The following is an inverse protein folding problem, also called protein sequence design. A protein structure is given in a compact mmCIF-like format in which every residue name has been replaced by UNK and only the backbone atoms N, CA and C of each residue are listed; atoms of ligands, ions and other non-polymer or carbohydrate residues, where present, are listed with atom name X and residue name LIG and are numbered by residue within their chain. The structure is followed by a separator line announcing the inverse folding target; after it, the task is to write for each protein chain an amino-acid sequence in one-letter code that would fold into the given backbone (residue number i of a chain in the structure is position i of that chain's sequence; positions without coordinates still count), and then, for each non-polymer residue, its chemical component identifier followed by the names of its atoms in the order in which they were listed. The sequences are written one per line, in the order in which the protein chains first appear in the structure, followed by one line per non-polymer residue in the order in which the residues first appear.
data_IF_770952066155
#
_entry.id   IF_770952066155
#
_cell.length_a   1.000
_cell.length_b   1.000
_cell.length_c   1.000
_cell.angle_alpha   90.00
_cell.angle_beta   90.00
_cell.angle_gamma   90.00
#
_symmetry.space_group_name_H-M   'P 1'
#
loop_
_entity.id
_entity.type
_entity.pdbx_description
1 polymer ?
#
# COMPACT_ATOMS: atom_id res chain seq x y z
N UNK A 1 -15.99 -0.58 -4.43
CA UNK A 1 -14.72 -0.70 -3.40
C UNK A 1 -13.66 -1.59 -3.81
N UNK A 2 -13.04 -2.13 -3.98
CA UNK A 2 -11.94 -3.22 -4.36
C UNK A 2 -12.28 -4.23 -3.46
N UNK A 3 -12.07 -3.92 -1.88
CA UNK A 3 -11.82 -4.78 -0.77
C UNK A 3 -13.49 -5.45 -0.21
N UNK A 4 -14.33 -4.24 -1.13
CA UNK A 4 -15.97 -5.27 -0.91
C UNK A 4 -16.10 -6.16 -1.29
N UNK A 5 -15.66 -6.12 -2.97
CA UNK A 5 -15.71 -7.10 -3.99
C UNK A 5 -15.07 -8.32 -4.22
N UNK A 6 -14.04 -7.82 -3.50
CA UNK A 6 -12.94 -8.94 -2.83
C UNK A 6 -13.45 -9.97 -1.89
N UNK A 7 -14.00 -9.29 -0.81
CA UNK A 7 -14.85 -9.51 0.11
C UNK A 7 -15.95 -10.77 -0.27
N UNK A 8 -16.75 -10.54 -1.00
CA UNK A 8 -17.75 -11.03 -1.58
C UNK A 8 -17.14 -12.21 -2.51
N UNK A 9 -16.38 -12.16 -3.03
CA UNK A 9 -16.00 -13.42 -4.11
C UNK A 9 -14.89 -14.52 -3.48
N UNK A 10 -13.65 -13.66 -2.18
CA UNK A 10 -13.20 -14.65 -1.49
C UNK A 10 -13.93 -14.83 -0.08
N UNK A 11 -14.53 -14.63 -0.08
CA UNK A 11 -15.24 -14.59 1.30
C UNK A 11 -14.37 -14.32 2.50
N UNK A 12 -13.82 -13.05 2.32
CA UNK A 12 -12.59 -12.74 3.72
C UNK A 12 -13.05 -11.60 4.28
N UNK A 13 -13.41 -12.05 5.58
CA UNK A 13 -13.52 -11.00 6.57
C UNK A 13 -12.99 -9.10 6.38
N UNK A 14 -13.61 -8.09 5.93
CA UNK A 14 -13.21 -7.01 6.48
C UNK A 14 -12.82 -6.39 8.27
N UNK A 15 -12.98 -6.99 9.40
CA UNK A 15 -12.73 -7.20 10.26
C UNK A 15 -11.34 -8.10 10.69
N UNK A 16 -11.00 -7.28 11.27
CA UNK A 16 -10.81 -6.07 12.19
C UNK A 16 -10.26 -4.97 11.08
N UNK A 17 -9.70 -5.48 9.74
CA UNK A 17 -9.12 -4.26 8.40
C UNK A 17 -8.77 -5.09 7.85
N UNK A 18 -9.45 -5.00 6.54
CA UNK A 18 -9.51 -5.77 4.89
C UNK A 18 -8.24 -5.90 4.66
N UNK A 19 -7.27 -5.00 5.03
CA UNK A 19 -5.44 -5.41 4.31
C UNK A 19 -4.44 -6.63 5.45
N UNK A 20 -5.37 -6.23 6.65
CA UNK A 20 -4.77 -7.64 7.50
C UNK A 20 -5.03 -8.85 7.36
N UNK A 21 -6.39 -9.14 6.97
CA UNK A 21 -6.98 -10.60 6.50
C UNK A 21 -6.49 -10.94 5.16
N UNK A 22 -6.05 -10.00 4.02
CA UNK A 22 -5.40 -9.89 3.25
C UNK A 22 -3.91 -10.62 3.09
N UNK A 23 -3.47 -9.97 4.18
CA UNK A 23 -1.95 -10.52 4.82
C UNK A 23 -1.99 -11.67 5.12
N UNK A 24 -2.57 -12.23 6.71
CA UNK A 24 -2.77 -13.48 7.00
C UNK A 24 -3.19 -14.57 6.00
N UNK A 25 -4.05 -14.43 4.70
CA UNK A 25 -4.51 -15.49 3.93
C UNK A 25 -3.20 -14.92 2.72
N UNK A 26 -2.42 -14.25 2.37
CA UNK A 26 -1.26 -14.41 1.66
C UNK A 26 0.00 -15.57 2.06
N UNK A 27 -0.52 -15.20 3.03
CA UNK A 27 0.49 -16.23 4.23
C UNK A 27 0.71 -17.84 3.87
N UNK A 28 -0.56 -18.42 3.45
CA UNK A 28 -1.01 -19.64 3.52
C UNK A 28 -1.23 -20.13 2.21
N UNK A 29 -1.06 -19.28 1.13
CA UNK A 29 -1.13 -19.07 -0.14
C UNK A 29 0.21 -19.91 -0.38
N UNK A 30 0.40 -21.20 -1.85
CA UNK A 30 1.52 -21.82 -2.28
C UNK A 30 1.42 -21.70 -3.86
N UNK A 31 0.48 -21.04 -4.21
CA UNK A 31 0.90 -21.23 -6.34
C UNK A 31 0.75 -19.64 -6.23
N UNK A 32 1.66 -19.16 -6.92
CA UNK A 32 1.54 -17.93 -7.95
C UNK A 32 0.85 -17.79 -8.90
N UNK A 33 -0.26 -16.59 -8.92
CA UNK A 33 -0.91 -16.62 -10.25
C UNK A 33 -0.30 -15.57 -10.88
N UNK A 34 0.03 -15.05 -12.08
CA UNK A 34 -0.09 -13.96 -13.29
C UNK A 34 -0.83 -13.09 -12.62
N UNK A 35 -0.43 -12.01 -12.42
CA UNK A 35 -1.03 -10.92 -11.91
C UNK A 35 -1.14 -9.81 -12.97
N UNK A 36 -1.48 -8.24 -13.82
CA UNK A 36 -0.84 -7.71 -14.95
C UNK A 36 0.08 -6.79 -14.23
N UNK A 37 1.11 -6.95 -14.03
CA UNK A 37 2.12 -5.63 -13.84
C UNK A 37 2.09 -4.76 -14.78
N UNK A 38 1.98 -3.29 -14.24
CA UNK A 38 1.64 -2.35 -14.63
C UNK A 38 2.25 -0.67 -13.92
N UNK A 39 3.43 -0.79 -14.17
CA UNK A 39 4.10 0.86 -13.51
C UNK A 39 4.20 2.08 -15.17
N UNK A 40 3.95 2.68 -15.16
CA UNK A 40 4.16 3.75 -15.96
C UNK A 40 5.21 5.04 -15.07
N UNK A 41 6.44 5.22 -15.75
CA UNK A 41 7.17 6.12 -14.87
C UNK A 41 7.18 5.76 -13.41
N UNK A 42 6.90 6.83 -12.58
CA UNK A 42 6.25 6.65 -11.07
C UNK A 42 5.60 5.82 -10.80
N UNK A 43 4.12 5.83 -11.51
CA UNK A 43 2.92 6.03 -11.14
C UNK A 43 2.75 4.02 -11.57
N UNK A 44 1.24 3.75 -10.48
CA UNK A 44 1.00 2.99 -10.24
C UNK A 44 -0.45 2.67 -11.04
N UNK A 45 -0.97 2.73 -11.82
CA UNK A 45 -2.89 2.49 -11.87
C UNK A 45 -3.27 1.37 -11.32
N UNK A 46 -3.81 1.22 -10.18
CA UNK A 46 -4.31 0.61 -9.64
C UNK A 46 -5.99 0.82 -10.14
N UNK A 47 -6.28 0.76 -10.80
CA UNK A 47 -8.06 0.70 -11.48
C UNK A 47 -7.90 -0.53 -12.33
N UNK A 48 -7.22 -0.45 -13.22
CA UNK A 48 -6.91 -1.53 -14.26
C UNK A 48 -6.75 -2.97 -13.68
N UNK A 49 -6.04 -2.77 -12.80
CA UNK A 49 -5.50 -3.98 -12.09
C UNK A 49 -6.96 -4.55 -11.14
N UNK A 50 -7.19 -3.73 -10.49
CA UNK A 50 -8.41 -3.94 -9.49
C UNK A 50 -9.06 -4.77 -10.30
N UNK A 51 -9.80 -4.43 -11.57
CA UNK A 51 -10.81 -5.05 -11.85
C UNK A 51 -10.80 -6.14 -12.80
N UNK A 52 -9.16 -6.47 -12.98
CA UNK A 52 -8.87 -7.26 -13.78
C UNK A 52 -8.44 -8.55 -12.84
N UNK A 53 -8.39 -8.00 -11.81
CA UNK A 53 -8.42 -9.08 -10.15
C UNK A 53 -9.68 -9.63 -10.08
N UNK A 54 -10.48 -9.06 -10.27
CA UNK A 54 -12.20 -9.19 -9.65
C UNK A 54 -12.78 -9.80 -10.55
N UNK A 55 -12.07 -9.96 -12.09
CA UNK A 55 -12.94 -10.87 -13.07
C UNK A 55 -11.91 -11.93 -12.91
N UNK A 56 -10.58 -12.04 -12.53
CA UNK A 56 -9.98 -13.49 -12.47
C UNK A 56 -9.98 -14.23 -11.51
N UNK A 57 -10.17 -13.32 -10.15
CA UNK A 57 -10.65 -13.87 -9.28
C UNK A 57 -11.77 -14.75 -9.21
N UNK A 58 -12.79 -14.02 -9.75
CA UNK A 58 -14.32 -15.32 -9.90
C UNK A 58 -14.24 -15.86 -10.38
N UNK A 59 -13.56 -16.11 -11.91
CA UNK A 59 -13.46 -16.93 -13.03
C UNK A 59 -12.27 -18.45 -12.22
N UNK A 60 -11.27 -18.30 -11.65
CA UNK A 60 -9.90 -18.94 -11.09
C UNK A 60 -10.60 -19.45 -9.59
N UNK A 61 -11.68 -19.05 -8.97
CA UNK A 61 -12.15 -19.39 -7.83
C UNK A 61 -13.30 -20.74 -7.77
N UNK A 62 -14.05 -20.24 -8.66
CA UNK A 62 -15.15 -20.67 -9.40
C UNK A 62 -14.71 -22.09 -10.05
N UNK A 63 -13.76 -22.01 -10.41
CA UNK A 63 -13.05 -23.65 -11.22
C UNK A 63 -11.83 -23.85 -10.58
N UNK A 64 -11.93 -23.94 -9.00
CA UNK A 64 -10.75 -24.58 -8.53
C UNK A 64 -9.62 -24.35 -8.91
N UNK A 65 -9.37 -23.68 -9.48
CA UNK A 65 -7.75 -23.32 -10.33
C UNK A 65 -6.68 -22.76 -9.26
N UNK A 66 -7.87 -22.15 -8.39
CA UNK A 66 -6.52 -21.94 -7.46
C UNK A 66 -7.60 -21.03 -6.03
N UNK A 67 -7.02 -21.06 -4.74
CA UNK A 67 -7.59 -20.65 -3.37
C UNK A 67 -7.50 -19.28 -3.58
N UNK A 68 -8.40 -18.79 -2.66
CA UNK A 68 -8.39 -17.62 -2.03
C UNK A 68 -7.24 -16.86 -1.63
N UNK A 69 -6.40 -17.98 -0.71
CA UNK A 69 -4.83 -18.31 0.01
C UNK A 69 -4.01 -17.57 -1.82
N UNK A 70 -4.03 -18.49 -2.20
CA UNK A 70 -3.12 -18.22 -3.78
C UNK A 70 -3.49 -17.15 -4.13
N UNK A 71 -4.54 -16.59 -4.15
CA UNK A 71 -4.81 -15.15 -4.79
C UNK A 71 -4.31 -13.74 -3.87
N UNK A 72 -4.85 -14.10 -2.68
CA UNK A 72 -4.29 -13.58 -1.77
C UNK A 72 -2.53 -13.34 -1.62
N UNK A 73 -1.75 -14.23 -2.06
CA UNK A 73 -0.63 -14.83 -1.84
C UNK A 73 0.42 -13.88 -3.32
N UNK A 74 -0.39 -14.21 -4.44
CA UNK A 74 -0.20 -13.47 -5.74
C UNK A 74 -0.39 -12.13 -5.63
N UNK A 75 -1.33 -11.29 -4.66
CA UNK A 75 -1.54 -10.03 -4.80
C UNK A 75 -0.20 -9.07 -4.36
N UNK A 76 0.30 -9.91 -3.70
CA UNK A 76 1.52 -8.72 -2.88
C UNK A 76 2.55 -8.81 -4.12
N UNK A 77 2.10 -9.21 -5.47
CA UNK A 77 2.95 -8.36 -6.84
C UNK A 77 3.05 -6.77 -6.66
N UNK A 78 1.37 -6.25 -6.06
CA UNK A 78 1.29 -4.83 -6.23
C UNK A 78 2.35 -4.11 -5.40
N UNK A 79 3.05 -4.86 -4.49
CA UNK A 79 4.23 -4.74 -3.20
C UNK A 79 5.14 -4.65 -4.40
N UNK A 80 5.69 -5.18 -5.02
CA UNK A 80 6.72 -4.93 -6.23
C UNK A 80 6.86 -3.87 -7.01
N UNK A 81 5.60 -3.65 -7.54
CA UNK A 81 5.61 -2.33 -8.52
C UNK A 81 5.65 -0.93 -7.27
N UNK A 82 5.14 -0.74 -6.24
CA UNK A 82 5.35 -0.14 -5.21
C UNK A 82 7.17 0.70 -4.97
N UNK A 83 7.74 -1.02 -4.59
CA UNK A 83 8.80 -1.36 -4.15
C UNK A 83 9.60 -0.31 -5.66
N UNK A 84 9.33 -0.99 -6.98
CA UNK A 84 9.80 -0.11 -8.00
C UNK A 84 9.63 1.16 -8.28
N UNK A 85 8.73 1.80 -8.16
CA UNK A 85 8.46 3.06 -8.38
C UNK A 85 9.60 3.82 -7.12
N UNK A 86 9.23 3.78 -6.28
CA UNK A 86 10.04 3.82 -4.79
C UNK A 86 11.22 3.95 -5.28
N UNK A 87 12.06 3.36 -5.64
CA UNK A 87 13.37 2.69 -5.86
C UNK A 87 13.91 3.82 -7.21
N UNK A 88 13.29 3.75 -8.25
CA UNK A 88 13.21 4.60 -9.59
C UNK A 88 12.76 5.92 -8.59
N UNK A 89 11.90 6.65 -7.63
CA UNK A 89 11.92 8.11 -7.69
C UNK A 89 13.02 8.40 -6.79
N UNK A 90 14.10 7.46 -5.46
CA UNK A 90 14.84 7.35 -5.20
C UNK A 90 16.71 7.66 -5.63
N UNK A 91 16.37 7.11 -7.14
CA UNK A 91 17.37 6.77 -7.57
C UNK A 91 17.53 8.77 -7.85
N UNK A 92 16.08 8.98 -9.06
CA UNK A 92 15.90 10.58 -9.44
C UNK A 92 16.40 11.39 -8.67
N UNK A 93 15.83 11.81 -6.93
CA UNK A 93 16.33 12.49 -6.57
C UNK A 93 17.34 12.52 -5.36
N UNK A 94 17.87 11.47 -5.30
CA UNK A 94 18.92 11.44 -4.62
C UNK A 94 19.10 10.47 -3.42
N UNK A 95 17.90 10.41 -2.82
CA UNK A 95 17.49 10.03 -1.56
C UNK A 95 18.40 8.66 -0.84
N UNK A 96 18.26 8.79 0.02
CA UNK A 96 18.91 7.18 0.89
C UNK A 96 18.36 7.06 1.85
N UNK A 97 16.68 7.70 1.95
CA UNK A 97 15.60 7.50 2.75
C UNK A 97 14.68 6.71 2.60
N UNK A 98 13.89 5.89 3.11
CA UNK A 98 12.58 5.71 2.56
C UNK A 98 11.67 5.88 3.65
N UNK A 99 10.22 6.35 3.93
CA UNK A 99 9.55 6.55 5.00
C UNK A 99 8.14 5.63 4.18
N UNK A 100 7.75 4.68 5.03
CA UNK A 100 6.85 4.28 4.47
C UNK A 100 5.61 4.31 5.78
N UNK A 101 4.63 5.25 5.10
CA UNK A 101 3.24 5.67 5.69
C UNK A 101 2.28 5.07 5.52
N UNK A 102 0.95 5.73 6.04
CA UNK A 102 -0.31 5.09 5.64
C UNK A 102 -0.42 3.46 6.36
N UNK A 103 -2.15 3.24 6.38
CA UNK A 103 -2.66 2.24 6.56
C UNK A 103 -2.03 0.84 6.11
N UNK A 104 -1.90 0.71 5.01
CA UNK A 104 -0.94 -0.38 3.93
C UNK A 104 0.26 -0.39 4.34
N UNK A 105 0.97 0.71 4.38
CA UNK A 105 2.26 1.00 5.20
C UNK A 105 2.65 -0.17 6.50
N UNK A 106 2.02 -0.09 7.21
CA UNK A 106 1.96 -1.46 8.07
C UNK A 106 1.60 -3.10 8.09
N UNK A 107 1.59 -3.49 7.01
CA UNK A 107 1.87 -5.02 5.87
C UNK A 107 3.10 -4.98 6.18
N UNK A 108 3.50 -6.14 6.96
CA UNK A 108 5.03 -6.72 6.92
C UNK A 108 5.52 -7.41 5.69
N UNK A 109 5.03 -7.46 4.71
CA UNK A 109 5.64 -8.29 3.50
C UNK A 109 5.61 -6.74 2.43
N UNK A 110 5.48 -5.65 2.59
CA UNK A 110 5.46 -4.44 1.85
C UNK A 110 6.72 -3.96 2.73
N UNK A 111 6.94 -3.90 3.98
CA UNK A 111 7.87 -3.47 4.55
C UNK A 111 9.34 -4.10 4.42
N UNK A 112 8.94 -5.80 4.60
CA UNK A 112 10.12 -6.38 4.04
C UNK A 112 10.90 -6.12 2.66
N UNK A 113 9.89 -5.98 1.63
CA UNK A 113 10.73 -5.76 0.10
C UNK A 113 10.53 -5.13 0.05
N UNK A 114 10.93 -3.30 0.83
CA UNK A 114 11.22 -2.02 1.01
C UNK A 114 12.62 -2.39 1.50
N UNK A 115 12.77 -3.26 2.56
CA UNK A 115 13.99 -3.22 3.16
C UNK A 115 14.83 -4.11 2.89
N UNK A 116 14.64 -5.10 1.79
CA UNK A 116 15.45 -5.51 1.06
C UNK A 116 15.78 -4.53 -0.15
N UNK A 117 15.03 -3.70 -0.60
CA UNK A 117 15.45 -2.65 -1.65
C UNK A 117 16.65 -1.72 -1.32
N UNK A 118 16.32 -1.14 0.25
CA UNK A 118 17.08 0.08 1.18
C UNK A 118 18.45 -0.73 1.50
N UNK A 119 18.25 -1.79 1.77
CA UNK A 119 19.84 -2.49 2.14
C UNK A 119 20.15 -3.05 0.82
N UNK A 120 19.86 -3.03 -0.36
CA UNK A 120 20.61 -3.89 -1.60
C UNK A 120 21.26 -2.19 -2.18
N UNK A 121 20.28 -0.87 -1.83
CA UNK A 121 21.42 0.16 -1.91
C UNK A 121 21.72 1.02 -1.28
N UNK A 122 22.02 0.34 -0.20
CA UNK A 122 22.94 1.52 1.23
C UNK A 122 21.67 2.46 1.66
N UNK A 123 20.71 2.11 1.26
CA UNK A 123 19.91 3.42 2.05
C UNK A 123 18.79 2.82 3.10
N UNK A 124 18.94 4.05 4.45
CA UNK A 124 17.67 3.44 5.53
C UNK A 124 15.87 2.55 4.62
N UNK A 125 15.26 2.41 5.94
CA UNK A 125 14.17 1.98 5.96
C UNK A 125 13.64 2.71 6.94
N UNK A 126 12.82 3.64 7.27
CA UNK A 126 11.92 3.86 8.26
C UNK A 126 10.40 3.37 8.46
N UNK A 127 9.72 2.67 8.64
CA UNK A 127 8.61 1.73 8.50
C UNK A 127 8.10 2.67 10.33
N UNK A 128 6.44 2.94 9.67
CA UNK A 128 6.15 3.75 10.97
C UNK A 128 5.21 2.86 11.79
N UNK A 129 5.29 2.56 13.15
CA UNK A 129 4.44 1.91 14.04
C UNK A 129 3.05 2.33 13.81
N UNK A 130 1.98 1.46 14.05
CA UNK A 130 0.60 1.22 13.50
C UNK A 130 -0.17 2.04 14.10
N UNK A 131 0.32 3.18 15.28
CA UNK A 131 -0.19 3.99 15.70
C UNK A 131 0.04 5.08 15.48
N UNK A 132 0.68 5.17 14.53
CA UNK A 132 1.13 6.45 13.63
C UNK A 132 1.03 6.60 12.31
N UNK A 133 0.78 5.66 11.55
CA UNK A 133 0.22 5.14 10.49
C UNK A 133 -1.17 5.69 10.30
N UNK A 134 -2.38 5.26 11.17
CA UNK A 134 -3.27 5.62 10.96
C UNK A 134 -4.14 7.38 11.28
N UNK A 135 -4.82 7.88 10.65
CA UNK A 135 -5.38 9.20 10.20
C UNK A 135 -5.31 9.25 11.67
N UNK A 136 -4.63 10.24 12.52
CA UNK A 136 -4.99 10.54 13.69
C UNK A 136 -4.75 12.16 14.11
N UNK A 137 -5.25 12.86 15.02
CA UNK A 137 -4.79 14.58 15.17
C UNK A 137 -3.57 14.73 15.36
N UNK A 138 -2.46 13.79 16.28
CA UNK A 138 -0.78 14.29 16.47
C UNK A 138 -0.28 14.30 15.07
N UNK A 139 -0.44 13.89 14.04
CA UNK A 139 0.41 13.74 12.65
C UNK A 139 -0.23 14.80 12.30
N UNK A 140 -1.43 15.95 12.32
CA UNK A 140 -2.00 17.05 12.45
C UNK A 140 -1.64 17.84 13.20
N UNK A 141 -1.26 18.35 14.41
CA UNK A 141 -0.83 18.78 15.19
C UNK A 141 0.91 19.19 15.31
N UNK A 142 1.23 18.09 14.92
CA UNK A 142 3.31 18.14 14.34
C UNK A 142 3.46 18.63 13.20
N UNK A 143 2.21 18.46 12.07
CA UNK A 143 2.34 19.20 10.85
C UNK A 143 2.19 20.52 11.05
N UNK A 144 1.27 21.11 11.64
CA UNK A 144 1.12 22.26 12.02
C UNK A 144 1.84 23.32 13.24
N UNK A 145 2.46 22.30 14.10
CA UNK A 145 3.81 22.80 14.67
C UNK A 145 4.81 23.27 14.09
N UNK A 146 5.46 22.34 13.31
CA UNK A 146 6.16 22.60 12.23
C UNK A 146 6.42 23.75 11.43
N UNK A 147 5.22 23.99 10.91
CA UNK A 147 4.54 25.18 9.98
C UNK A 147 4.52 26.04 10.67
N UNK A 148 4.32 26.61 11.72
CA UNK A 148 4.34 27.55 12.80
C UNK A 148 5.83 28.07 13.24
N UNK A 149 6.50 26.82 13.54
CA UNK A 149 8.19 26.95 13.64
C UNK A 149 8.63 27.48 12.19
N UNK A 150 8.51 27.48 11.53
CA UNK A 150 9.03 27.67 10.63
C UNK A 150 8.76 29.41 10.11
N UNK A 151 7.64 30.27 10.43
CA UNK A 151 7.07 31.24 10.30
C UNK A 151 5.99 30.89 9.26
N UNK A 152 5.28 30.44 8.99
CA UNK A 152 4.00 29.80 8.54
C UNK A 152 3.08 29.72 9.13
N UNK A 153 1.75 31.24 9.07
CA UNK A 153 0.87 31.31 9.63
C UNK A 153 -0.15 31.23 8.68
N UNK A 154 -1.56 30.74 8.86
CA UNK A 154 -2.67 30.74 7.92
C UNK A 154 -3.64 32.01 8.46
N UNK A 155 -3.84 33.29 7.95
CA UNK A 155 -5.17 34.29 8.38
C UNK A 155 -5.96 32.79 8.52
N UNK A 156 -7.10 34.03 9.19
CA UNK A 156 -8.89 33.07 9.12
C UNK A 156 -9.56 32.93 7.98
N UNK A 157 -8.96 33.93 6.81
CA UNK A 157 -9.90 34.53 5.50
C UNK A 157 -9.35 33.12 4.71
N UNK A 158 -7.97 32.57 4.90
CA UNK A 158 -7.21 31.44 3.86
C UNK A 158 -7.30 30.15 4.72
N UNK A 159 -8.53 30.26 6.08
CA UNK A 159 -8.30 28.37 6.27
C UNK A 159 -9.54 27.75 6.20
N UNK A 160 -9.94 28.06 4.83
CA UNK A 160 -11.04 27.32 3.95
C UNK A 160 -11.05 25.60 3.37
N UNK A 161 -11.92 25.24 3.40
CA UNK A 161 -11.73 23.37 3.07
C UNK A 161 -11.83 23.74 1.23
N UNK A 162 -10.69 22.72 0.62
CA UNK A 162 -10.85 22.46 -0.56
C UNK A 162 -10.96 20.77 -0.09
N UNK A 163 -12.21 20.42 -1.50
CA UNK A 163 -12.23 19.09 -1.82
C UNK A 163 -12.00 18.79 -2.86
N UNK A 164 -10.87 17.74 -3.21
CA UNK A 164 -10.82 17.74 -4.41
C UNK A 164 -10.51 16.62 -5.13
#
# INVERSE_FOLDING_TARGET
NFNYNFHLHSQISNDPSPGYNIEQMAKKGTKYIDLPYTVKGMDVPFSGILSYIEDAAHKLLSTGQCTPEDLCFSLQTLFAMLVEITERAMAHCGSQEVLIVGGVGCNLRLQEMMGVMCKERGAQLFATDERFCIDNGAMIAQAGWEMFRSGHVTELSDSWITQR
#
